data_IF_859042406679
#
_entry.id   IF_859042406679
#
_cell.length_a   1.000
_cell.length_b   1.000
_cell.length_c   1.000
_cell.angle_alpha   90.00
_cell.angle_beta   90.00
_cell.angle_gamma   90.00
#
_symmetry.space_group_name_H-M   'P 1'
#
loop_
_entity.id
_entity.type
_entity.pdbx_description
1 polymer ?
#
# COMPACT_ATOMS: atom_id res chain seq x y z
N UNK A 1 19.66 -0.93 3.55
CA UNK A 1 19.88 -1.80 5.23
C UNK A 1 19.89 -0.54 6.09
N UNK A 2 18.67 -0.12 6.34
CA UNK A 2 18.43 0.71 7.75
C UNK A 2 18.94 -0.52 9.17
N UNK A 3 19.97 0.13 9.66
CA UNK A 3 20.46 -0.65 11.27
C UNK A 3 19.30 -0.19 12.38
N UNK A 4 18.54 -0.96 13.14
CA UNK A 4 17.86 0.10 14.39
C UNK A 4 18.78 -0.32 14.98
N UNK A 5 19.59 1.32 15.22
CA UNK A 5 19.60 1.77 16.14
C UNK A 5 18.53 2.54 17.53
N UNK A 6 18.40 1.68 18.82
CA UNK A 6 17.62 2.34 19.61
C UNK A 6 17.75 1.46 21.11
N UNK A 7 18.07 0.18 21.10
CA UNK A 7 18.08 -0.26 23.20
C UNK A 7 20.05 -0.06 22.97
N UNK A 8 20.98 0.18 21.79
CA UNK A 8 22.13 0.01 22.35
C UNK A 8 22.98 1.42 22.89
N UNK A 9 22.25 2.00 21.70
CA UNK A 9 22.60 4.00 22.10
C UNK A 9 22.20 4.25 23.31
N UNK A 10 21.08 3.92 23.89
CA UNK A 10 20.89 4.32 25.45
C UNK A 10 21.35 3.39 26.49
N UNK A 11 21.42 1.74 26.12
CA UNK A 11 22.56 1.60 27.45
C UNK A 11 24.47 1.86 26.66
N UNK A 12 24.42 2.85 25.63
CA UNK A 12 25.92 3.20 25.65
C UNK A 12 25.86 4.41 26.42
N UNK A 13 24.67 5.45 26.44
CA UNK A 13 24.59 6.98 27.71
C UNK A 13 24.76 6.36 28.63
N UNK A 14 24.10 5.22 29.23
CA UNK A 14 23.93 4.65 30.82
C UNK A 14 25.58 3.86 30.81
N UNK A 15 25.57 3.39 29.91
CA UNK A 15 27.14 2.72 30.22
C UNK A 15 28.52 4.14 30.41
N UNK A 16 28.92 5.18 29.47
CA UNK A 16 29.70 6.13 30.12
C UNK A 16 29.21 7.40 30.61
N UNK A 17 28.24 7.27 30.91
CA UNK A 17 28.10 8.03 32.53
C UNK A 17 28.44 7.55 33.76
N UNK A 18 28.54 6.00 33.67
CA UNK A 18 29.27 5.10 34.84
C UNK A 18 30.60 5.57 34.77
N UNK A 19 31.70 5.95 33.35
CA UNK A 19 33.02 5.48 33.49
C UNK A 19 33.60 7.18 34.13
N UNK A 20 32.87 7.98 33.94
CA UNK A 20 33.67 9.05 34.28
C UNK A 20 33.15 9.71 35.80
N UNK A 21 33.95 8.90 36.73
CA UNK A 21 33.83 8.51 38.15
C UNK A 21 34.51 10.43 38.58
N UNK A 22 33.78 10.95 38.98
CA UNK A 22 34.04 12.12 40.40
C UNK A 22 34.15 11.68 41.64
N UNK A 23 34.86 10.93 42.04
CA UNK A 23 34.98 9.74 43.50
C UNK A 23 33.60 10.39 44.42
N UNK A 24 33.34 11.47 44.65
CA UNK A 24 32.10 12.39 45.53
C UNK A 24 30.85 11.92 45.23
N UNK A 25 30.60 10.94 44.06
CA UNK A 25 29.31 10.56 43.02
C UNK A 25 29.02 8.73 43.18
N UNK A 26 30.06 7.98 43.83
CA UNK A 26 29.86 6.93 43.38
C UNK A 26 29.21 5.89 44.16
N UNK A 27 28.78 6.52 45.43
CA UNK A 27 27.76 6.27 46.53
C UNK A 27 26.52 6.23 45.64
N UNK A 28 25.89 7.67 45.23
CA UNK A 28 24.84 8.15 45.09
C UNK A 28 24.60 7.29 43.72
N UNK A 29 25.59 6.80 42.94
CA UNK A 29 25.58 6.19 41.50
C UNK A 29 25.41 4.30 42.10
N UNK A 30 26.13 3.87 43.00
CA UNK A 30 25.89 2.84 43.20
C UNK A 30 24.53 2.23 43.81
N UNK A 31 23.74 3.13 44.50
CA UNK A 31 22.72 3.67 44.93
C UNK A 31 21.18 3.36 43.55
N UNK A 32 21.62 4.29 42.37
CA UNK A 32 21.17 4.07 41.48
C UNK A 32 21.27 2.89 40.59
N UNK A 33 21.99 1.92 40.48
CA UNK A 33 22.48 0.88 40.28
C UNK A 33 21.97 -0.56 40.65
N UNK A 34 21.47 -0.13 41.96
CA UNK A 34 20.97 -1.09 43.05
C UNK A 34 19.23 -1.19 42.89
N UNK A 35 19.28 -0.22 42.28
CA UNK A 35 17.30 0.14 41.70
C UNK A 35 17.14 0.04 40.67
N UNK A 36 17.85 -0.64 39.46
CA UNK A 36 17.14 -0.80 38.29
C UNK A 36 16.13 -1.77 38.58
N UNK A 37 14.96 -1.78 39.07
CA UNK A 37 13.80 -1.99 38.08
C UNK A 37 13.71 -2.20 36.72
N UNK A 38 14.04 -3.18 35.76
CA UNK A 38 13.55 -3.13 34.47
C UNK A 38 11.91 -2.34 34.55
N UNK A 39 11.61 -1.77 33.66
CA UNK A 39 10.57 -0.74 33.22
C UNK A 39 9.74 -1.68 33.01
N UNK A 40 8.82 -2.08 34.00
CA UNK A 40 7.83 -3.29 33.54
C UNK A 40 6.37 -2.47 33.29
N UNK A 41 5.92 -1.24 33.78
CA UNK A 41 4.59 -0.57 34.07
C UNK A 41 5.20 1.02 33.11
N UNK A 42 3.79 1.57 32.62
CA UNK A 42 3.62 2.53 32.04
C UNK A 42 4.58 3.95 32.87
N UNK A 43 3.89 3.75 34.38
CA UNK A 43 3.77 4.29 35.57
C UNK A 43 5.77 4.71 35.91
N UNK A 44 6.01 3.66 36.17
CA UNK A 44 7.70 3.46 36.17
C UNK A 44 8.21 3.64 34.60
N UNK A 45 7.52 3.81 33.65
CA UNK A 45 8.28 4.74 32.44
C UNK A 45 7.90 6.26 32.56
N UNK A 46 6.78 6.84 33.10
CA UNK A 46 6.43 8.23 33.32
C UNK A 46 7.71 8.74 34.30
N UNK A 47 7.78 8.34 35.41
CA UNK A 47 8.65 8.44 36.29
C UNK A 47 10.36 8.40 35.86
N UNK A 48 10.92 7.50 35.33
CA UNK A 48 11.93 7.09 35.13
C UNK A 48 12.01 8.45 33.81
N UNK A 49 11.17 8.68 33.18
CA UNK A 49 11.11 10.00 32.19
C UNK A 49 11.13 11.54 33.25
N UNK A 50 10.75 11.34 34.17
CA UNK A 50 10.45 12.35 35.07
C UNK A 50 12.51 12.78 35.92
N UNK A 51 12.40 11.57 36.08
CA UNK A 51 13.79 11.54 36.89
C UNK A 51 14.99 11.82 35.52
N UNK A 52 15.21 11.24 34.79
CA UNK A 52 16.22 11.39 33.18
C UNK A 52 15.90 12.96 32.65
N UNK A 53 14.65 13.47 32.97
CA UNK A 53 14.56 15.45 32.26
C UNK A 53 15.20 15.67 32.90
N UNK A 54 14.99 15.55 35.05
CA UNK A 54 15.27 16.47 35.95
C UNK A 54 17.13 16.23 35.43
N UNK A 55 17.48 15.79 34.93
CA UNK A 55 19.37 15.06 35.67
C UNK A 55 19.91 15.66 34.10
N UNK A 56 19.20 15.73 33.28
CA UNK A 56 20.09 16.14 31.52
C UNK A 56 19.50 17.67 32.01
N UNK A 57 18.19 18.07 32.24
CA UNK A 57 17.65 19.58 31.79
C UNK A 57 18.62 20.45 33.02
N UNK A 58 18.99 21.42 32.74
CA UNK A 58 19.57 22.37 33.83
C UNK A 58 18.74 22.85 35.02
N UNK A 59 19.18 23.37 36.46
CA UNK A 59 17.94 23.46 37.22
C UNK A 59 17.16 24.07 37.27
N UNK A 60 16.07 23.63 37.10
CA UNK A 60 15.11 25.21 37.10
C UNK A 60 14.40 25.02 35.23
N UNK A 61 15.10 24.62 34.60
CA UNK A 61 14.92 24.80 33.40
C UNK A 61 13.76 24.07 32.73
N UNK A 62 12.76 24.55 31.96
CA UNK A 62 10.99 24.23 31.55
C UNK A 62 11.36 23.24 30.40
N UNK A 63 12.65 22.97 29.55
CA UNK A 63 13.09 22.56 28.06
C UNK A 63 14.53 21.98 28.28
N UNK A 64 14.88 20.64 27.33
CA UNK A 64 16.42 20.28 27.38
C UNK A 64 16.46 21.09 25.95
N UNK A 65 17.94 21.46 26.29
CA UNK A 65 18.30 22.27 24.53
C UNK A 65 19.64 21.23 24.00
N UNK A 66 19.86 21.29 22.72
CA UNK A 66 20.78 20.24 22.21
C UNK A 66 22.55 20.74 22.96
N UNK A 67 22.22 21.60 23.35
CA UNK A 67 23.47 21.88 24.37
C UNK A 67 23.23 20.72 26.00
N UNK A 68 22.34 20.57 26.26
CA UNK A 68 22.24 19.69 27.80
C UNK A 68 22.73 18.07 27.13
N UNK A 69 22.16 18.25 25.99
CA UNK A 69 22.28 17.12 25.09
C UNK A 69 24.00 16.58 24.69
N UNK A 70 24.31 17.68 24.52
CA UNK A 70 25.69 17.52 23.98
C UNK A 70 26.99 17.04 25.22
N UNK A 71 26.84 16.93 26.58
CA UNK A 71 27.06 16.44 27.88
C UNK A 71 26.98 14.90 27.84
N UNK A 72 25.95 14.19 27.66
CA UNK A 72 25.95 12.81 27.38
C UNK A 72 25.99 12.26 26.00
N UNK A 73 26.01 12.95 24.95
CA UNK A 73 25.87 12.20 23.59
C UNK A 73 26.80 13.05 22.79
N UNK A 74 27.08 12.42 21.52
CA UNK A 74 28.05 13.19 20.46
C UNK A 74 26.97 13.57 19.67
N UNK A 75 27.25 14.65 18.76
CA UNK A 75 26.53 15.54 18.40
C UNK A 75 25.73 14.66 16.95
N UNK A 76 26.50 13.86 16.01
CA UNK A 76 25.94 13.07 15.34
C UNK A 76 24.90 12.39 16.12
N UNK A 77 24.99 11.32 17.72
CA UNK A 77 23.32 10.63 17.94
C UNK A 77 22.26 11.89 17.64
N UNK A 78 22.97 12.87 18.20
CA UNK A 78 22.04 14.17 19.07
C UNK A 78 21.31 14.03 17.71
N UNK A 79 21.68 14.57 16.32
CA UNK A 79 20.93 14.52 15.30
C UNK A 79 20.18 13.45 14.74
N UNK A 80 20.09 12.20 15.33
CA UNK A 80 19.51 11.41 15.17
C UNK A 80 18.06 11.23 15.36
N UNK A 81 18.49 11.79 17.01
CA UNK A 81 17.27 11.22 18.30
C UNK A 81 16.38 12.49 18.28
N UNK A 82 16.96 13.39 18.16
CA UNK A 82 16.53 15.24 18.42
C UNK A 82 15.05 15.31 17.36
N UNK A 83 15.20 14.50 15.87
CA UNK A 83 13.90 14.53 15.48
C UNK A 83 12.66 13.40 15.97
N UNK A 84 13.32 12.72 16.86
CA UNK A 84 11.72 11.39 17.27
C UNK A 84 11.12 12.10 18.48
N UNK A 85 11.74 13.68 18.86
CA UNK A 85 10.56 14.38 19.85
C UNK A 85 9.53 15.41 19.49
N UNK A 86 8.26 15.22 19.59
CA UNK A 86 7.37 16.24 19.31
C UNK A 86 7.71 17.38 19.50
N UNK A 87 7.69 18.58 18.01
CA UNK A 87 8.26 19.77 17.80
C UNK A 87 9.66 20.17 18.36
N UNK A 88 10.85 19.65 18.16
CA UNK A 88 12.07 19.68 18.72
C UNK A 88 12.56 19.99 17.21
N UNK A 89 12.31 19.63 16.26
CA UNK A 89 13.16 20.14 15.06
C UNK A 89 12.79 21.74 14.82
N UNK A 90 11.52 21.74 14.81
CA UNK A 90 11.17 23.28 14.83
C UNK A 90 11.52 23.94 15.82
N UNK A 91 11.61 23.79 17.01
CA UNK A 91 11.67 25.10 18.26
C UNK A 91 12.75 24.73 19.01
N UNK A 92 13.92 23.78 18.74
CA UNK A 92 15.33 23.46 18.84
C UNK A 92 15.42 23.25 20.85
N UNK A 93 14.31 22.89 21.13
CA UNK A 93 14.08 22.53 22.19
C UNK A 93 13.06 21.51 22.44
N UNK A 94 13.38 20.53 23.47
CA UNK A 94 12.22 19.31 23.97
C UNK A 94 11.68 19.81 25.52
N UNK A 95 10.43 19.64 25.51
CA UNK A 95 9.54 19.69 26.51
C UNK A 95 9.73 18.34 27.33
N UNK A 96 9.14 18.68 28.53
CA UNK A 96 8.75 17.66 29.62
C UNK A 96 7.92 16.88 29.33
N UNK A 97 6.86 17.33 28.68
CA UNK A 97 5.69 16.12 27.83
C UNK A 97 6.28 15.67 26.54
N UNK A 98 7.20 16.23 25.70
CA UNK A 98 7.64 15.81 24.89
C UNK A 98 8.55 14.42 24.74
N UNK A 99 9.37 14.53 26.24
CA UNK A 99 10.47 13.81 26.17
C UNK A 99 9.73 12.21 27.19
N UNK A 100 8.75 12.85 28.18
CA UNK A 100 7.59 11.67 28.74
C UNK A 100 6.96 11.20 27.77
N UNK A 101 6.22 11.41 26.48
CA UNK A 101 5.64 10.96 25.85
C UNK A 101 6.81 9.83 24.71
N UNK A 102 7.71 10.57 24.62
CA UNK A 102 8.63 9.48 23.84
C UNK A 102 9.32 8.66 24.58
N UNK A 103 9.65 8.43 26.01
CA UNK A 103 9.86 7.74 26.78
C UNK A 103 8.58 6.41 27.03
N UNK A 104 7.85 6.88 26.88
CA UNK A 104 6.08 6.00 27.24
C UNK A 104 5.81 5.27 26.05
N UNK A 105 6.31 5.90 24.40
CA UNK A 105 6.60 5.05 23.79
C UNK A 105 7.44 4.37 23.44
N UNK A 106 8.52 4.41 23.62
CA UNK A 106 9.80 3.32 23.60
C UNK A 106 9.24 2.51 24.66
N UNK A 107 8.34 2.84 25.71
CA UNK A 107 8.28 1.45 26.27
C UNK A 107 7.24 0.20 25.71
N UNK A 108 6.54 1.13 25.39
CA UNK A 108 5.48 0.46 24.46
C UNK A 108 5.68 -0.47 23.42
N UNK A 109 6.71 0.36 22.22
CA UNK A 109 7.02 -0.31 21.07
C UNK A 109 8.21 -1.60 21.82
N UNK A 110 9.01 -1.45 22.72
CA UNK A 110 9.61 -2.24 23.17
C UNK A 110 9.44 -3.59 23.79
N UNK A 111 8.03 -3.23 24.88
CA UNK A 111 7.22 -4.32 25.01
C UNK A 111 6.17 -4.74 24.23
N UNK A 112 5.97 -4.63 22.94
CA UNK A 112 5.37 -4.63 22.12
C UNK A 112 6.19 -5.53 20.67
N UNK A 113 7.51 -5.04 20.56
CA UNK A 113 9.08 -5.79 20.47
C UNK A 113 9.34 -7.81 20.87
N UNK A 114 9.00 -7.64 22.42
CA UNK A 114 9.53 -7.95 23.20
C UNK A 114 8.40 -9.48 23.40
N UNK A 115 6.76 -9.04 22.79
CA UNK A 115 5.78 -9.77 22.76
C UNK A 115 5.88 -10.38 21.44
N UNK A 116 6.16 -9.73 20.56
CA UNK A 116 6.41 -10.42 19.02
C UNK A 116 7.25 -11.51 18.87
N UNK A 117 8.70 -11.50 19.62
CA UNK A 117 9.70 -12.01 20.01
C UNK A 117 9.22 -13.44 20.90
N UNK A 118 8.66 -13.18 21.43
CA UNK A 118 8.07 -14.37 22.51
C UNK A 118 7.50 -15.32 21.96
N UNK A 119 6.23 -14.73 21.50
CA UNK A 119 5.26 -15.44 20.37
C UNK A 119 6.09 -16.27 19.51
N UNK A 120 7.06 -15.44 18.53
CA UNK A 120 8.21 -16.60 17.93
C UNK A 120 8.52 -17.41 18.33
N UNK A 121 9.24 -17.32 19.18
CA UNK A 121 9.63 -18.10 20.25
C UNK A 121 9.07 -19.18 20.68
N UNK A 122 7.63 -18.56 21.11
CA UNK A 122 6.62 -20.22 21.71
C UNK A 122 6.03 -21.18 20.41
N UNK A 123 6.32 -20.41 18.88
CA UNK A 123 5.47 -20.99 17.85
C UNK A 123 6.75 -21.86 17.41
N UNK A 124 7.90 -21.40 16.99
CA UNK A 124 9.08 -22.57 17.03
C UNK A 124 9.49 -23.57 18.46
N UNK A 125 8.89 -22.95 19.12
CA UNK A 125 9.16 -24.74 20.37
C UNK A 125 8.05 -25.14 20.38
N UNK A 126 6.85 -25.09 20.22
CA UNK A 126 5.65 -26.09 19.53
C UNK A 126 6.30 -26.72 17.86
N UNK A 127 6.44 -26.38 17.30
CA UNK A 127 7.01 -26.53 16.24
C UNK A 127 8.24 -27.48 16.37
N UNK A 128 8.83 -27.46 17.05
CA UNK A 128 9.78 -28.61 17.74
C UNK A 128 9.58 -29.64 18.14
N UNK A 129 8.15 -29.42 19.36
CA UNK A 129 8.09 -30.37 20.04
C UNK A 129 6.97 -31.30 18.77
N UNK A 130 6.43 -30.92 18.36
CA UNK A 130 5.47 -32.00 17.41
C UNK A 130 6.18 -32.47 16.15
N UNK A 131 7.82 -31.66 15.69
CA UNK A 131 8.37 -32.80 14.56
C UNK A 131 9.35 -33.93 15.21
N UNK A 132 9.79 -33.31 17.12
CA UNK A 132 10.41 -34.56 18.15
C UNK A 132 9.25 -35.44 18.13
N UNK A 133 8.14 -35.47 18.44
CA UNK A 133 7.00 -36.42 18.57
C UNK A 133 6.86 -37.40 16.93
N UNK A 134 7.12 -36.86 16.03
CA UNK A 134 6.44 -37.25 14.67
C UNK A 134 8.28 -38.47 14.57
N UNK A 135 9.49 -37.68 15.10
CA UNK A 135 10.64 -38.76 14.93
C UNK A 135 10.73 -39.67 16.14
N UNK A 136 10.16 -39.29 17.15
CA UNK A 136 10.32 -40.32 17.89
C UNK A 136 9.20 -41.37 17.84
N UNK A 137 7.90 -41.21 17.18
CA UNK A 137 6.86 -42.51 16.78
C UNK A 137 7.59 -43.17 15.76
N UNK A 138 8.70 -42.59 15.02
CA UNK A 138 9.27 -43.03 13.65
C UNK A 138 10.43 -44.44 14.11
N UNK A 139 11.62 -43.73 15.15
CA UNK A 139 12.21 -44.47 16.06
C UNK A 139 11.72 -45.52 16.58
N UNK A 140 10.63 -45.21 17.37
CA UNK A 140 9.94 -46.70 18.19
C UNK A 140 9.60 -47.73 17.18
N UNK A 141 8.98 -47.26 16.16
CA UNK A 141 8.52 -48.48 14.77
C UNK A 141 9.60 -48.91 14.16
N UNK A 142 10.65 -48.08 13.65
CA UNK A 142 12.19 -48.89 13.68
C UNK A 142 12.64 -50.03 14.57
N UNK A 143 12.98 -49.34 15.60
CA UNK A 143 13.29 -50.35 16.75
C UNK A 143 12.43 -51.69 16.87
N UNK A 144 10.95 -51.61 16.82
CA UNK A 144 10.08 -52.39 16.84
C UNK A 144 10.52 -53.72 15.70
N UNK A 145 10.64 -52.93 14.46
CA UNK A 145 10.90 -53.86 13.14
C UNK A 145 12.12 -54.18 13.63
N UNK A 146 13.04 -53.95 14.23
CA UNK A 146 15.05 -54.42 14.02
C UNK A 146 14.59 -55.65 15.06
N UNK A 147 13.93 -55.16 16.17
CA UNK A 147 13.57 -56.23 17.00
C UNK A 147 12.75 -57.72 16.63
N UNK A 148 12.60 -57.45 15.36
CA UNK A 148 12.02 -58.46 14.78
C UNK A 148 10.37 -59.22 15.62
N UNK A 149 10.27 -58.15 16.35
CA UNK A 149 8.63 -58.32 16.58
C UNK A 149 7.62 -57.76 16.19
N UNK A 150 7.91 -56.73 14.81
CA UNK A 150 7.12 -55.99 13.95
C UNK A 150 6.39 -57.35 13.30
N UNK A 151 5.10 -57.99 13.19
CA UNK A 151 4.59 -58.98 12.52
C UNK A 151 4.31 -58.32 11.49
N UNK A 152 3.80 -58.77 10.18
CA UNK A 152 3.56 -58.35 8.87
C UNK A 152 1.55 -57.54 8.89
N UNK A 153 1.32 -57.87 10.13
CA UNK A 153 0.13 -57.30 10.59
C UNK A 153 0.25 -55.80 11.39
N UNK A 154 1.07 -55.57 11.55
CA UNK A 154 1.58 -54.55 12.46
C UNK A 154 2.53 -53.42 11.04
N UNK A 155 3.29 -53.64 10.27
CA UNK A 155 3.60 -53.50 9.04
C UNK A 155 2.40 -52.95 8.25
N UNK A 156 1.12 -53.34 7.90
CA UNK A 156 0.16 -53.50 7.08
C UNK A 156 -0.49 -52.05 7.92
N UNK A 157 -0.78 -52.37 9.46
CA UNK A 157 -1.28 -51.23 10.11
C UNK A 157 -0.95 -50.07 9.94
N UNK A 158 0.61 -49.78 10.17
CA UNK A 158 0.79 -48.78 9.89
C UNK A 158 0.90 -48.33 8.56
N UNK A 159 1.13 -48.94 7.24
CA UNK A 159 1.24 -48.59 6.00
C UNK A 159 -0.32 -47.75 5.99
N UNK A 160 -1.33 -48.32 6.26
CA UNK A 160 -2.90 -47.74 5.64
C UNK A 160 -3.18 -46.89 6.86
N UNK A 161 -2.73 -46.21 8.25
CA UNK A 161 -2.73 -45.43 8.35
C UNK A 161 -1.88 -44.26 8.39
N UNK A 162 -0.44 -44.18 7.44
CA UNK A 162 0.63 -43.43 6.68
C UNK A 162 -0.90 -42.82 5.70
N UNK A 163 -1.35 -44.14 4.95
CA UNK A 163 -1.84 -43.69 3.64
C UNK A 163 -3.05 -42.63 4.03
N UNK A 164 -4.05 -42.94 5.42
CA UNK A 164 -5.15 -42.24 6.09
C UNK A 164 -4.69 -40.80 6.01
N UNK A 165 -3.15 -40.52 6.69
CA UNK A 165 -2.49 -38.86 6.84
C UNK A 165 -2.33 -38.41 4.82
N UNK A 166 -1.42 -39.26 4.54
CA UNK A 166 -1.65 -38.74 3.23
C UNK A 166 -2.55 -38.13 2.37
N UNK A 167 -4.17 -38.72 2.48
CA UNK A 167 -4.91 -37.92 2.18
C UNK A 167 -5.60 -37.02 2.97
N UNK A 168 -5.38 -37.25 4.37
CA UNK A 168 -5.69 -35.69 4.64
C UNK A 168 -4.93 -34.62 4.54
N UNK A 169 -3.42 -34.49 3.89
CA UNK A 169 -2.91 -33.68 3.76
C UNK A 169 -3.18 -33.41 2.18
N UNK A 170 -3.38 -34.41 1.52
CA UNK A 170 -3.45 -34.29 -0.23
C UNK A 170 -3.58 -32.38 -0.65
N UNK A 171 -4.91 -32.02 -0.22
CA UNK A 171 -5.21 -31.07 -0.74
C UNK A 171 -3.86 -29.93 -0.27
N UNK A 172 -3.31 -29.47 1.12
CA UNK A 172 -2.30 -28.92 1.19
C UNK A 172 -1.03 -28.91 0.16
N UNK A 173 -0.89 -30.69 0.45
CA UNK A 173 0.37 -30.40 -0.89
C UNK A 173 -0.21 -30.20 -2.04
N UNK A 174 -1.43 -30.33 -2.49
CA UNK A 174 -1.94 -29.70 -3.83
C UNK A 174 -1.57 -28.65 -4.17
N UNK A 175 -2.43 -27.62 -3.17
CA UNK A 175 -1.92 -26.09 -2.59
C UNK A 175 -1.05 -25.33 -3.12
N UNK A 176 -0.11 -26.24 -2.37
CA UNK A 176 1.68 -25.86 -2.45
C UNK A 176 1.71 -25.59 -3.67
N UNK A 177 1.93 -27.32 -4.28
CA UNK A 177 2.21 -27.51 -5.67
C UNK A 177 2.08 -26.44 -6.80
N UNK A 178 0.44 -26.49 -6.37
CA UNK A 178 -0.22 -25.75 -7.61
C UNK A 178 0.50 -23.78 -7.55
N UNK A 179 0.47 -23.20 -6.63
CA UNK A 179 1.36 -22.00 -6.19
C UNK A 179 2.41 -22.37 -6.39
N UNK A 180 3.65 -23.20 -6.33
CA UNK A 180 4.59 -22.85 -6.82
C UNK A 180 4.60 -22.96 -8.45
N UNK A 181 3.70 -23.64 -8.95
CA UNK A 181 3.62 -23.50 -10.39
C UNK A 181 3.37 -22.61 -10.65
N UNK A 182 2.42 -21.57 -10.37
CA UNK A 182 1.61 -20.64 -10.63
C UNK A 182 2.94 -19.67 -10.64
N UNK A 183 3.59 -19.38 -9.22
CA UNK A 183 4.52 -18.17 -9.32
C UNK A 183 6.25 -18.17 -10.22
N UNK A 184 6.24 -19.87 -10.49
CA UNK A 184 7.56 -19.93 -10.88
C UNK A 184 7.61 -20.48 -12.30
N UNK A 185 6.39 -21.24 -12.76
CA UNK A 185 6.66 -21.74 -14.39
C UNK A 185 5.60 -20.67 -14.94
N UNK A 186 4.47 -21.09 -14.51
CA UNK A 186 3.38 -19.98 -15.55
C UNK A 186 3.78 -18.12 -15.21
N UNK A 187 4.03 -17.84 -14.04
CA UNK A 187 4.56 -16.49 -13.69
C UNK A 187 4.01 -15.22 -14.69
N UNK A 188 2.88 -14.99 -13.89
CA UNK A 188 1.97 -14.04 -15.08
C UNK A 188 2.56 -12.47 -14.69
N UNK A 189 3.42 -12.84 -13.67
CA UNK A 189 3.67 -10.83 -13.00
C UNK A 189 5.11 -11.14 -12.23
N UNK A 190 5.68 -10.09 -12.40
CA UNK A 190 6.86 -9.82 -11.72
C UNK A 190 6.40 -8.83 -10.43
N UNK A 191 7.78 -8.56 -9.62
CA UNK A 191 7.55 -7.73 -8.62
C UNK A 191 7.89 -5.94 -9.35
N UNK A 192 7.11 -5.52 -9.15
CA UNK A 192 6.81 -3.75 -9.59
C UNK A 192 5.57 -3.79 -10.69
N UNK A 193 5.30 -5.21 -10.95
CA UNK A 193 3.80 -5.15 -12.48
C UNK A 193 2.66 -4.40 -11.71
N UNK A 194 2.15 -3.58 -12.62
CA UNK A 194 0.81 -2.96 -12.36
C UNK A 194 -0.34 -4.18 -12.70
N UNK A 195 -1.26 -5.02 -11.84
CA UNK A 195 -2.04 -5.44 -12.07
C UNK A 195 -3.43 -4.98 -11.94
N UNK A 196 -4.33 -5.88 -12.30
CA UNK A 196 -5.87 -5.68 -12.49
C UNK A 196 -6.41 -6.95 -12.30
N UNK A 197 -6.76 -7.26 -10.36
CA UNK A 197 -7.52 -8.50 -10.41
C UNK A 197 -8.59 -7.77 -9.84
N UNK A 198 -9.63 -8.75 -10.10
CA UNK A 198 -11.18 -8.46 -9.61
C UNK A 198 -11.64 -7.01 -10.07
N UNK A 199 -10.93 -6.48 -10.84
CA UNK A 199 -11.17 -4.94 -11.03
C UNK A 199 -10.73 -3.87 -10.21
N UNK A 200 -9.81 -3.88 -9.68
CA UNK A 200 -8.81 -3.42 -8.67
C UNK A 200 -7.80 -3.47 -9.08
N UNK A 201 -7.08 -2.16 -9.46
CA UNK A 201 -5.53 -1.88 -9.77
C UNK A 201 -4.70 -1.90 -8.74
N UNK A 202 -3.63 -2.62 -8.75
CA UNK A 202 -2.44 -3.34 -7.74
C UNK A 202 -1.33 -3.18 -8.31
N UNK A 203 -0.28 -2.82 -7.56
CA UNK A 203 1.05 -3.03 -8.22
C UNK A 203 1.52 -4.30 -7.10
N UNK A 204 2.32 -4.89 -7.79
CA UNK A 204 2.79 -6.59 -7.18
C UNK A 204 4.13 -5.77 -6.22
N UNK A 205 4.01 -6.17 -5.04
CA UNK A 205 4.57 -5.60 -4.04
C UNK A 205 6.32 -6.83 -3.50
N UNK A 206 5.31 -7.72 -3.53
CA UNK A 206 6.39 -8.79 -3.23
C UNK A 206 6.16 -10.65 -3.30
N UNK A 207 6.39 -11.53 -3.79
CA UNK A 207 6.00 -12.63 -4.45
C UNK A 207 6.19 -13.90 -3.07
N UNK A 208 5.74 -14.61 -2.51
CA UNK A 208 5.82 -15.53 -1.70
C UNK A 208 5.38 -16.58 -2.12
N UNK A 209 5.76 -18.08 -1.42
CA UNK A 209 5.24 -19.08 -2.39
C UNK A 209 3.70 -19.70 -2.05
N UNK A 210 3.25 -19.01 -1.20
CA UNK A 210 1.63 -19.54 -0.82
C UNK A 210 0.71 -17.92 -0.98
N UNK A 211 1.84 -17.03 -0.81
CA UNK A 211 0.51 -15.70 -1.13
C UNK A 211 1.26 -14.51 -1.99
N UNK A 212 1.00 -13.64 -2.56
CA UNK A 212 1.62 -12.71 -3.20
C UNK A 212 0.52 -11.65 -2.28
N UNK A 213 1.58 -10.33 -2.39
CA UNK A 213 1.28 -8.94 -1.65
C UNK A 213 1.11 -8.00 -2.80
N UNK A 214 -0.07 -7.62 -2.29
CA UNK A 214 -0.09 -6.81 -3.92
C UNK A 214 -0.11 -4.85 -2.58
N UNK A 215 0.26 -3.92 -3.37
CA UNK A 215 -0.02 -2.46 -2.96
C UNK A 215 -1.11 -1.84 -3.67
N UNK A 216 -1.75 -1.51 -3.11
CA UNK A 216 -3.21 -0.57 -3.90
C UNK A 216 -2.87 1.09 -3.89
N UNK A 217 -3.39 2.14 -4.45
CA UNK A 217 -3.02 3.27 -4.03
C UNK A 217 -2.90 4.29 -3.32
N UNK A 218 -3.89 3.81 -2.17
CA UNK A 218 -3.58 4.30 -1.09
C UNK A 218 -2.63 4.01 -0.34
N UNK A 219 -1.64 2.74 -0.45
CA UNK A 219 -0.77 2.40 0.24
C UNK A 219 -1.04 1.32 1.04
N UNK A 220 -2.32 0.77 1.12
CA UNK A 220 -2.76 -0.40 1.23
C UNK A 220 -1.96 -1.43 1.12
N UNK A 221 -1.86 -2.76 2.01
CA UNK A 221 -1.01 -4.17 1.77
C UNK A 221 -2.35 -5.19 1.39
N UNK A 222 -2.60 -5.46 0.81
CA UNK A 222 -3.28 -6.49 0.20
C UNK A 222 -2.84 -7.77 0.07
N UNK A 223 -3.27 -8.59 0.66
CA UNK A 223 -2.87 -10.17 0.66
C UNK A 223 -3.45 -11.56 0.30
N UNK A 224 -3.37 -11.73 -1.35
CA UNK A 224 -3.79 -12.89 -1.97
C UNK A 224 -3.32 -14.06 -1.94
N UNK A 225 -4.16 -15.64 -1.26
CA UNK A 225 -3.43 -16.61 -1.81
C UNK A 225 -3.26 -16.85 -2.91
N UNK A 226 -2.03 -17.67 -3.49
CA UNK A 226 -1.54 -17.79 -4.83
C UNK A 226 -2.70 -18.50 -5.53
N UNK A 227 -3.11 -20.04 -4.45
CA UNK A 227 -4.33 -20.87 -4.78
C UNK A 227 -5.32 -19.92 -5.56
N UNK A 228 -5.76 -19.05 -4.66
CA UNK A 228 -7.19 -17.86 -5.31
C UNK A 228 -6.65 -17.48 -6.77
N UNK A 229 -5.73 -16.31 -6.38
CA UNK A 229 -4.88 -15.83 -8.18
C UNK A 229 -4.85 -16.93 -9.15
N UNK A 230 -4.49 -17.79 -9.29
CA UNK A 230 -4.55 -18.83 -10.33
C UNK A 230 -6.11 -18.70 -11.02
N UNK A 231 -7.03 -18.84 -9.91
CA UNK A 231 -8.11 -19.32 -10.55
C UNK A 231 -8.62 -17.66 -11.20
N UNK A 232 -8.08 -16.70 -11.23
CA UNK A 232 -8.67 -15.47 -11.43
C UNK A 232 -8.05 -15.01 -12.59
N UNK A 233 -8.95 -14.10 -13.74
CA UNK A 233 -8.51 -13.02 -14.47
C UNK A 233 -7.30 -12.10 -13.99
N UNK A 234 -6.14 -12.41 -14.87
CA UNK A 234 -5.53 -11.43 -14.32
C UNK A 234 -4.96 -10.11 -15.65
N UNK A 235 -5.10 -8.73 -15.43
CA UNK A 235 -4.82 -8.03 -16.24
C UNK A 235 -3.19 -7.50 -16.17
N UNK A 236 -2.80 -7.58 -16.70
CA UNK A 236 -0.90 -7.42 -16.92
C UNK A 236 -1.14 -6.15 -17.45
N UNK A 237 -0.46 -4.45 -17.42
CA UNK A 237 -0.08 -3.63 -18.00
C UNK A 237 1.54 -3.36 -18.42
N UNK A 238 2.32 -4.06 -17.57
CA UNK A 238 3.45 -4.14 -17.64
C UNK A 238 3.90 -4.87 -19.28
N UNK A 239 3.79 -5.91 -19.19
CA UNK A 239 3.03 -6.98 -20.17
C UNK A 239 2.80 -7.15 -21.40
N UNK A 240 1.51 -5.86 -21.19
CA UNK A 240 1.06 -5.35 -22.02
C UNK A 240 1.38 -4.25 -23.83
N UNK A 241 0.98 -4.45 -24.62
CA UNK A 241 1.88 -3.58 -25.98
C UNK A 241 1.12 -2.13 -25.55
N UNK A 242 1.39 -0.98 -26.40
CA UNK A 242 0.43 -0.07 -26.55
C UNK A 242 -1.10 -0.38 -26.56
N UNK A 243 -1.39 0.69 -25.62
CA UNK A 243 -2.77 0.63 -25.18
C UNK A 243 -3.52 1.73 -25.57
N UNK A 244 -4.85 1.48 -25.45
CA UNK A 244 -5.73 2.64 -25.97
C UNK A 244 -6.81 3.18 -24.51
N UNK A 245 -6.85 5.00 -24.66
CA UNK A 245 -7.91 5.25 -23.96
C UNK A 245 -9.23 5.87 -24.63
N UNK A 246 -10.57 5.97 -23.89
CA UNK A 246 -11.66 6.31 -24.36
C UNK A 246 -12.15 7.34 -23.64
N UNK A 247 -12.02 8.75 -24.13
CA UNK A 247 -12.48 10.32 -23.66
C UNK A 247 -14.04 10.01 -23.95
N UNK A 248 -14.81 9.95 -23.00
CA UNK A 248 -16.45 10.35 -23.42
C UNK A 248 -16.69 11.81 -23.40
N UNK A 249 -17.01 12.30 -23.99
CA UNK A 249 -17.94 13.97 -24.10
C UNK A 249 -18.70 13.92 -24.73
N UNK A 250 -20.22 15.55 -24.37
CA UNK A 250 -21.24 15.36 -24.97
C UNK A 250 -21.30 16.38 -25.51
N UNK A 251 -21.78 16.77 -26.84
CA UNK A 251 -22.52 18.19 -27.18
C UNK A 251 -23.58 17.90 -27.40
N UNK A 252 -24.02 19.31 -27.47
CA UNK A 252 -25.63 19.56 -28.35
C UNK A 252 -25.61 19.05 -29.52
N UNK A 253 -27.16 18.65 -29.86
CA UNK A 253 -27.57 17.47 -30.53
C UNK A 253 -27.74 19.15 -32.08
N UNK A 254 -28.39 20.22 -31.83
CA UNK A 254 -28.01 21.33 -32.55
C UNK A 254 -26.68 21.85 -33.35
N UNK A 255 -25.76 20.96 -32.79
CA UNK A 255 -24.65 21.12 -33.26
C UNK A 255 -24.01 21.16 -34.86
N UNK A 256 -24.36 21.64 -36.15
CA UNK A 256 -24.40 21.30 -37.06
C UNK A 256 -23.12 20.56 -37.51
N UNK A 257 -23.35 19.47 -38.64
CA UNK A 257 -22.44 18.64 -39.24
C UNK A 257 -20.81 19.04 -39.13
N UNK A 258 -20.78 20.65 -40.07
CA UNK A 258 -20.07 21.17 -40.63
C UNK A 258 -18.67 21.29 -39.34
N UNK A 259 -19.38 21.69 -38.08
CA UNK A 259 -18.56 21.44 -36.64
C UNK A 259 -18.10 20.51 -36.04
N UNK A 260 -18.80 19.26 -36.25
CA UNK A 260 -18.05 18.19 -35.85
C UNK A 260 -17.44 17.73 -37.03
N UNK A 261 -17.33 17.89 -38.34
CA UNK A 261 -16.48 17.28 -38.92
C UNK A 261 -15.12 18.56 -38.79
N UNK A 262 -14.93 19.22 -38.47
CA UNK A 262 -13.96 20.29 -38.34
C UNK A 262 -13.39 19.92 -37.12
N UNK A 263 -14.24 19.10 -35.82
CA UNK A 263 -13.63 19.20 -34.69
C UNK A 263 -12.75 17.84 -35.02
N UNK A 264 -13.25 16.62 -35.88
CA UNK A 264 -12.56 15.62 -36.00
C UNK A 264 -11.28 15.89 -36.73
N UNK A 265 -11.05 16.57 -37.13
CA UNK A 265 -10.50 17.22 -38.27
C UNK A 265 -9.30 17.89 -37.48
N UNK A 266 -9.64 18.26 -36.57
CA UNK A 266 -8.83 19.37 -35.41
C UNK A 266 -7.82 18.13 -34.45
N UNK A 267 -8.89 17.39 -34.03
CA UNK A 267 -8.88 16.25 -33.20
C UNK A 267 -7.30 15.32 -33.77
N UNK A 268 -7.46 14.95 -35.08
CA UNK A 268 -6.56 14.02 -36.28
C UNK A 268 -5.23 14.65 -36.29
N UNK A 269 -5.43 16.57 -36.37
CA UNK A 269 -4.35 17.29 -36.74
C UNK A 269 -3.42 17.28 -35.22
N UNK A 270 -4.31 17.60 -34.02
CA UNK A 270 -3.35 17.14 -32.60
C UNK A 270 -2.57 16.29 -32.46
N UNK A 271 -3.64 14.48 -32.56
CA UNK A 271 -2.88 13.65 -32.55
C UNK A 271 -1.62 13.17 -33.51
N UNK A 272 -1.56 13.58 -34.67
CA UNK A 272 -0.33 13.38 -35.78
C UNK A 272 0.56 14.43 -35.65
N UNK A 273 0.22 15.55 -34.91
CA UNK A 273 1.53 16.50 -34.33
C UNK A 273 2.25 16.10 -33.12
N UNK A 274 1.48 15.07 -32.25
CA UNK A 274 2.59 14.47 -31.02
C UNK A 274 2.67 12.95 -31.18
N UNK A 275 3.51 12.99 -32.53
CA UNK A 275 4.20 11.25 -32.57
C UNK A 275 4.44 10.62 -31.72
N UNK A 276 4.91 10.94 -31.05
CA UNK A 276 5.87 11.32 -29.73
C UNK A 276 4.80 9.95 -28.96
N UNK A 277 3.98 10.94 -28.28
CA UNK A 277 2.92 10.64 -27.15
C UNK A 277 1.70 9.75 -27.87
N UNK A 278 1.35 9.14 -29.05
CA UNK A 278 0.09 9.08 -29.49
C UNK A 278 0.25 8.44 -30.76
N UNK A 279 -0.41 7.08 -31.00
CA UNK A 279 -0.50 6.70 -32.29
C UNK A 279 -1.24 6.98 -33.26
N UNK A 280 -1.11 7.39 -34.52
CA UNK A 280 -2.21 8.16 -35.32
C UNK A 280 -3.56 7.73 -35.57
N UNK A 281 -3.55 6.41 -35.22
CA UNK A 281 -4.95 5.58 -35.31
C UNK A 281 -5.34 6.11 -34.29
N UNK A 282 -6.99 6.43 -34.71
CA UNK A 282 -7.74 7.15 -33.57
C UNK A 282 -8.81 6.55 -33.83
N UNK A 283 -10.18 7.06 -33.22
CA UNK A 283 -11.38 7.12 -33.52
C UNK A 283 -11.98 7.44 -32.90
N UNK A 284 -13.33 8.75 -33.52
CA UNK A 284 -14.15 9.60 -32.75
C UNK A 284 -15.74 8.79 -33.40
N UNK A 285 -16.19 8.55 -32.35
CA UNK A 285 -17.62 7.63 -32.52
C UNK A 285 -18.99 8.55 -31.89
N UNK A 286 -19.66 8.78 -32.18
CA UNK A 286 -21.26 9.14 -31.60
C UNK A 286 -21.71 7.71 -31.32
N UNK A 287 -22.09 7.32 -29.79
CA UNK A 287 -23.09 6.24 -29.11
C UNK A 287 -23.65 6.84 -29.09
N UNK A 288 -24.43 7.30 -28.55
CA UNK A 288 -26.48 7.88 -28.64
C UNK A 288 -26.45 8.93 -28.55
N UNK A 289 -27.59 9.17 -29.26
CA UNK A 289 -28.09 10.64 -28.52
C UNK A 289 -29.59 10.50 -27.48
N UNK A 290 -29.13 11.22 -26.62
CA UNK A 290 -29.61 10.92 -25.06
C UNK A 290 -30.94 12.07 -24.93
N UNK A 291 -32.10 12.01 -24.79
CA UNK A 291 -33.41 13.12 -24.50
C UNK A 291 -33.52 13.97 -25.32
N UNK A 292 -33.11 13.58 -26.76
CA UNK A 292 -32.98 14.51 -27.77
C UNK A 292 -32.23 15.57 -28.10
N UNK A 293 -31.46 16.17 -26.77
CA UNK A 293 -30.82 17.51 -26.75
C UNK A 293 -29.34 17.24 -26.44
N UNK A 294 -28.76 15.51 -26.14
CA UNK A 294 -27.69 15.47 -25.89
C UNK A 294 -26.62 14.49 -26.81
N UNK A 295 -25.97 14.72 -27.34
CA UNK A 295 -25.04 13.63 -27.98
C UNK A 295 -23.83 13.69 -27.90
N UNK A 296 -23.94 12.00 -27.02
CA UNK A 296 -22.98 11.64 -26.62
C UNK A 296 -21.92 10.39 -27.70
N UNK A 297 -20.76 11.20 -27.86
CA UNK A 297 -19.58 11.02 -28.20
C UNK A 297 -18.36 10.81 -27.22
N UNK A 298 -17.34 9.59 -28.22
CA UNK A 298 -16.46 8.74 -27.61
C UNK A 298 -15.08 8.96 -28.80
N UNK A 299 -14.48 9.82 -28.22
CA UNK A 299 -12.77 9.32 -28.30
C UNK A 299 -12.04 8.35 -28.02
N UNK A 300 -11.68 7.89 -28.98
CA UNK A 300 -10.10 6.78 -28.52
C UNK A 300 -9.12 6.62 -29.22
N UNK A 301 -8.40 7.42 -28.27
CA UNK A 301 -6.91 7.55 -28.94
C UNK A 301 -6.05 6.08 -28.22
N UNK A 302 -4.97 5.57 -29.21
CA UNK A 302 -3.93 4.44 -28.79
C UNK A 302 -2.65 5.72 -28.60
N UNK A 303 -2.11 5.09 -27.19
CA UNK A 303 -0.59 5.61 -26.63
C UNK A 303 0.59 5.04 -27.10
N UNK A 304 1.77 5.59 -27.17
CA UNK A 304 2.99 5.23 -27.51
C UNK A 304 3.55 3.83 -26.46
N UNK A 305 2.66 4.07 -24.84
CA UNK A 305 3.06 3.58 -24.37
C UNK A 305 2.09 2.41 -23.26
N UNK A 306 2.10 1.53 -22.53
CA UNK A 306 1.13 0.77 -22.04
C UNK A 306 0.46 1.54 -21.28
N UNK A 307 -0.63 0.94 -19.98
CA UNK A 307 -0.28 1.96 -18.67
C UNK A 307 0.64 1.79 -17.48
N UNK A 308 1.38 1.09 -18.07
CA UNK A 308 2.29 0.63 -16.10
C UNK A 308 2.15 2.16 -15.60
N UNK A 309 2.77 2.62 -16.34
CA UNK A 309 3.13 4.30 -15.47
C UNK A 309 1.63 5.39 -15.45
N UNK A 310 1.20 4.97 -14.39
CA UNK A 310 0.02 5.30 -13.81
C UNK A 310 0.09 7.29 -14.62
N UNK A 311 0.79 8.18 -13.65
CA UNK A 311 1.19 9.22 -13.82
C UNK A 311 1.87 10.00 -15.44
N UNK A 312 2.45 9.01 -16.20
CA UNK A 312 2.54 9.21 -17.39
C UNK A 312 1.24 9.45 -18.49
N UNK A 313 0.39 8.83 -17.92
CA UNK A 313 -0.81 8.31 -18.80
C UNK A 313 -1.57 9.40 -18.50
N UNK A 314 -1.90 10.02 -17.24
CA UNK A 314 -2.64 11.03 -17.00
C UNK A 314 -2.06 11.77 -17.31
N UNK A 315 -1.29 12.40 -17.32
CA UNK A 315 -0.78 13.78 -17.77
C UNK A 315 -0.97 14.10 -19.42
N UNK A 316 -0.55 12.90 -20.17
CA UNK A 316 -0.88 12.58 -21.49
C UNK A 316 -2.66 12.70 -21.49
N UNK A 317 -3.34 12.12 -20.54
CA UNK A 317 -4.86 12.37 -20.73
C UNK A 317 -5.16 13.75 -20.56
N UNK A 318 -4.65 14.16 -19.41
CA UNK A 318 -4.78 15.46 -19.10
C UNK A 318 -4.47 16.69 -20.07
N UNK A 319 -3.36 16.66 -20.81
CA UNK A 319 -3.07 17.39 -21.74
C UNK A 319 -4.10 17.48 -22.78
N UNK A 320 -4.71 15.93 -23.42
CA UNK A 320 -5.36 15.64 -24.03
C UNK A 320 -7.05 16.34 -24.11
N UNK A 321 -7.38 16.15 -22.93
CA UNK A 321 -8.68 16.69 -22.45
C UNK A 321 -8.55 18.53 -22.65
N UNK A 322 -7.56 18.93 -21.83
CA UNK A 322 -7.51 20.62 -22.08
C UNK A 322 -7.16 21.34 -23.73
N UNK A 323 -6.51 20.45 -24.63
CA UNK A 323 -6.95 20.50 -25.37
C UNK A 323 -7.87 20.24 -26.36
N UNK A 324 -8.71 19.55 -26.22
CA UNK A 324 -10.11 19.05 -26.50
C UNK A 324 -11.36 20.26 -26.33
N UNK A 325 -10.98 20.90 -24.91
CA UNK A 325 -11.34 22.22 -24.45
C UNK A 325 -11.55 23.43 -25.04
N UNK A 326 -10.09 23.42 -25.64
CA UNK A 326 -9.59 24.81 -26.62
C UNK A 326 -10.32 24.34 -27.94
N UNK A 327 -10.42 23.26 -28.28
CA UNK A 327 -11.19 22.68 -30.27
C UNK A 327 -12.62 23.41 -29.79
N UNK A 328 -13.24 22.99 -28.55
CA UNK A 328 -14.39 23.14 -28.13
C UNK A 328 -14.67 24.91 -28.16
N UNK A 329 -14.14 25.64 -27.71
CA UNK A 329 -14.38 27.03 -27.58
C UNK A 329 -14.03 27.42 -28.74
N UNK A 330 -12.89 27.39 -29.80
CA UNK A 330 -12.66 27.77 -31.03
C UNK A 330 -13.79 27.40 -31.85
N UNK A 331 -14.20 26.43 -31.78
CA UNK A 331 -15.21 25.89 -32.91
C UNK A 331 -16.65 26.23 -32.28
N UNK A 332 -17.02 27.04 -30.96
CA UNK A 332 -17.84 27.14 -30.34
C UNK A 332 -18.99 26.29 -29.66
N UNK A 333 -18.30 25.05 -29.57
CA UNK A 333 -19.25 24.37 -29.27
C UNK A 333 -19.81 24.04 -28.12
N UNK A 334 -20.87 24.11 -27.66
CA UNK A 334 -21.47 24.11 -26.55
C UNK A 334 -21.83 23.23 -26.06
N UNK A 335 -22.77 22.96 -25.00
CA UNK A 335 -23.51 22.11 -23.91
C UNK A 335 -24.35 22.56 -22.87
N UNK A 336 -25.28 22.76 -22.99
CA UNK A 336 -26.47 23.47 -22.29
C UNK A 336 -27.12 22.90 -21.35
N UNK A 337 -26.65 22.53 -20.10
CA UNK A 337 -27.27 22.41 -18.81
C UNK A 337 -28.66 22.42 -18.60
N UNK A 338 -29.60 21.25 -18.34
CA UNK A 338 -31.00 21.83 -18.04
C UNK A 338 -31.07 22.70 -16.45
N UNK A 339 -32.18 23.99 -16.83
CA UNK A 339 -33.12 24.00 -17.93
C UNK A 339 -32.75 24.98 -19.34
N UNK A 340 -33.37 24.90 -20.00
CA UNK A 340 -33.42 25.95 -21.05
C UNK A 340 -34.71 26.90 -21.29
N UNK A 341 -33.95 27.82 -22.11
CA UNK A 341 -34.72 28.81 -22.39
C UNK A 341 -35.98 28.68 -22.95
N UNK A 342 -37.01 28.39 -22.66
CA UNK A 342 -38.30 28.75 -22.99
C UNK A 342 -38.54 29.90 -24.48
N UNK A 343 -38.69 29.54 -25.53
CA UNK A 343 -38.69 31.08 -26.64
C UNK A 343 -40.60 30.83 -26.95
N UNK A 344 -41.07 31.68 -26.04
CA UNK A 344 -42.49 31.65 -26.63
C UNK A 344 -42.86 32.44 -27.34
N UNK A 345 -43.39 31.93 -28.50
CA UNK A 345 -43.97 32.80 -29.29
C UNK A 345 -45.11 33.05 -29.07
N UNK A 346 -45.51 34.12 -29.07
CA UNK A 346 -47.06 34.34 -29.06
C UNK A 346 -47.21 34.49 -30.37
N UNK A 347 -48.64 33.35 -30.59
CA UNK A 347 -48.78 33.29 -31.74
C UNK A 347 -50.43 34.44 -31.86
N UNK A 348 -50.20 35.41 -32.15
CA UNK A 348 -51.59 36.36 -32.19
C UNK A 348 -52.90 35.59 -32.88
N UNK A 349 -53.41 34.79 -32.11
CA UNK A 349 -54.86 34.10 -32.52
C UNK A 349 -55.50 35.46 -33.19
N UNK A 350 -55.96 35.40 -34.06
CA UNK A 350 -56.90 36.56 -34.61
C UNK A 350 -58.53 35.67 -34.95
N UNK A 351 -59.26 36.31 -33.75
CA UNK A 351 -60.52 35.74 -33.95
C UNK A 351 -61.26 35.41 -34.80
N UNK A 352 -61.17 36.50 -36.25
CA UNK A 352 -61.97 36.96 -37.10
C UNK A 352 -61.46 36.06 -38.65
N UNK A 353 -60.73 35.04 -38.68
CA UNK A 353 -60.93 33.82 -39.86
C UNK A 353 -61.52 32.43 -39.46
N UNK A 354 -62.84 32.48 -39.84
CA UNK A 354 -63.36 31.14 -40.06
C UNK A 354 -62.94 29.94 -40.18
N UNK A 355 -62.58 28.81 -39.52
CA UNK A 355 -62.47 27.65 -40.53
C UNK A 355 -63.56 27.25 -41.69
N UNK A 356 -62.64 27.27 -42.54
CA UNK A 356 -63.27 26.25 -43.79
C UNK A 356 -63.16 25.15 -43.35
N UNK A 357 -63.86 24.08 -43.42
CA UNK A 357 -63.38 22.79 -43.43
C UNK A 357 -63.95 22.31 -45.51
N UNK A 358 -62.31 21.41 -46.15
CA UNK A 358 -62.84 21.71 -47.44
C UNK A 358 -63.89 20.13 -47.03
N UNK A 359 -64.47 20.17 -47.94
CA UNK A 359 -65.87 19.58 -47.95
C UNK A 359 -65.58 17.88 -48.66
#
# INVERSE_FOLDING_TARGET
MQRTASAWTVKRLVNYVRSFGLTTISKTVDEFGRTESEITSEWEARNCAKRIFKNVAKPGAKYIEEEDLMRFLQRVEIHTIFPLFEGALETGKITKSAFRNWVVRAYYERKSLAHSLNDTKTAVQQLHKLASAIVAVIIIVETLMVMGVASTKIIAFILTQLLLLGFTFQNMCKTVFESIVFVFVMHPFDIGDRCVIDGVQLIVEEMNILTTVFLRYDNEKIYYPNSVLITKPISNFYRSPEMCDTINFTIDVSTPMETIIALKKAIQTYIESKPKYWNPKHSVIVKEIENVHEMKMGLSVQHTINHQNYGDRNVRITELILELKKMFENLNIKYHLLPQEIHLTQVNWNPQRPLMLPS
#
